data_IF_744741341884
#
_entry.id   IF_744741341884
#
_cell.length_a   1.000
_cell.length_b   1.000
_cell.length_c   1.000
_cell.angle_alpha   90.00
_cell.angle_beta   90.00
_cell.angle_gamma   90.00
#
_symmetry.space_group_name_H-M   'P 1'
#
loop_
_entity.id
_entity.type
_entity.pdbx_description
1 polymer ?
#
# COMPACT_ATOMS: atom_id res chain seq x y z
N UNK A 1 54.52 23.81 7.83
CA UNK A 1 53.32 23.00 8.02
C UNK A 1 51.72 23.58 7.66
N UNK A 2 51.58 22.32 6.98
CA UNK A 2 49.80 21.94 6.75
C UNK A 2 49.44 20.77 7.21
N UNK A 3 48.82 20.59 8.39
CA UNK A 3 47.97 18.82 8.62
C UNK A 3 47.04 18.53 7.85
N UNK A 4 47.04 18.43 6.39
CA UNK A 4 46.02 18.38 5.68
C UNK A 4 46.13 17.07 4.45
N UNK A 5 47.41 16.35 5.33
CA UNK A 5 47.78 15.13 4.41
C UNK A 5 47.45 13.88 5.18
N UNK A 6 46.29 13.70 6.37
CA UNK A 6 46.10 12.89 7.04
C UNK A 6 44.44 12.55 7.12
N UNK A 7 43.52 12.31 6.16
CA UNK A 7 42.48 11.92 5.72
C UNK A 7 42.87 10.50 4.67
N UNK A 8 43.53 9.52 4.76
CA UNK A 8 43.13 8.51 4.29
C UNK A 8 42.26 7.74 5.48
N UNK A 9 40.89 8.20 4.89
CA UNK A 9 39.99 7.65 6.05
C UNK A 9 38.44 7.52 5.10
N UNK A 10 38.41 6.26 5.04
CA UNK A 10 37.08 5.65 4.72
C UNK A 10 37.04 5.76 2.73
N UNK A 11 37.71 4.84 2.15
CA UNK A 11 36.32 3.64 1.60
C UNK A 11 34.90 4.13 1.13
N UNK A 12 34.07 3.56 0.17
CA UNK A 12 34.67 2.24 -0.42
C UNK A 12 34.56 2.54 -1.99
N UNK A 13 35.54 1.99 -2.53
CA UNK A 13 35.33 1.57 -3.96
C UNK A 13 34.71 0.12 -3.60
N UNK A 14 33.65 -0.57 -4.03
CA UNK A 14 33.77 -2.09 -4.10
C UNK A 14 32.32 -2.40 -4.87
N UNK A 15 33.20 -2.85 -5.97
CA UNK A 15 32.25 -4.30 -6.44
C UNK A 15 32.38 -4.82 -5.92
N UNK A 16 31.34 -6.20 -5.60
CA UNK A 16 30.78 -7.12 -5.31
C UNK A 16 30.87 -7.40 -3.86
N UNK A 17 29.72 -8.17 -3.24
CA UNK A 17 29.35 -8.62 -2.65
C UNK A 17 28.23 -8.15 -1.13
N UNK A 18 27.31 -8.55 -1.21
CA UNK A 18 26.20 -8.73 -0.47
C UNK A 18 25.85 -7.96 0.75
N UNK A 19 25.04 -7.17 0.50
CA UNK A 19 23.53 -7.10 1.32
C UNK A 19 22.97 -5.17 0.75
N UNK A 20 21.78 -5.68 0.17
CA UNK A 20 20.73 -4.90 -0.46
C UNK A 20 20.85 -3.33 0.16
N UNK A 21 22.32 -2.66 -0.62
CA UNK A 21 22.38 -1.16 -0.41
C UNK A 21 21.07 -0.42 -1.39
N UNK A 22 20.15 0.01 -0.07
CA UNK A 22 19.13 0.68 -0.80
C UNK A 22 19.85 1.68 -2.30
N UNK A 23 19.06 1.87 -3.16
CA UNK A 23 19.39 3.45 -3.80
C UNK A 23 19.03 4.75 -2.84
N UNK A 24 19.91 5.83 -2.99
CA UNK A 24 20.18 7.04 -2.12
C UNK A 24 19.10 7.90 -3.09
N UNK A 25 18.20 8.35 -3.05
CA UNK A 25 17.07 9.39 -3.91
C UNK A 25 17.80 10.31 -4.44
N UNK A 26 17.82 11.10 -5.38
CA UNK A 26 18.31 12.09 -5.93
C UNK A 26 17.61 13.21 -5.24
N UNK A 27 17.75 14.53 -4.71
CA UNK A 27 16.91 14.86 -4.09
C UNK A 27 16.29 16.41 -5.11
N UNK A 28 16.95 16.60 -6.05
CA UNK A 28 16.45 17.16 -7.06
C UNK A 28 17.51 17.12 -8.47
N UNK A 29 17.37 18.07 -9.51
CA UNK A 29 17.75 18.20 -10.94
C UNK A 29 19.54 18.24 -11.01
N UNK A 30 19.58 19.53 -9.94
CA UNK A 30 20.81 19.66 -9.28
C UNK A 30 21.87 18.62 -9.22
N UNK A 31 21.52 18.05 -8.41
CA UNK A 31 22.35 16.80 -8.01
C UNK A 31 22.56 15.51 -8.42
N UNK A 32 21.81 15.64 -10.11
CA UNK A 32 21.89 14.78 -10.86
C UNK A 32 23.12 14.04 -11.65
N UNK A 33 23.37 13.17 -11.88
CA UNK A 33 25.11 13.20 -12.33
C UNK A 33 25.01 13.77 -14.22
N UNK A 34 26.35 14.28 -13.93
CA UNK A 34 26.71 14.37 -15.43
C UNK A 34 26.53 13.09 -16.09
N UNK A 35 26.35 13.50 -17.42
CA UNK A 35 25.92 12.73 -18.87
C UNK A 35 27.64 12.37 -19.17
N UNK A 36 28.39 13.37 -19.79
CA UNK A 36 29.73 13.22 -19.93
C UNK A 36 30.61 13.84 -18.93
N UNK A 37 32.03 13.12 -18.97
CA UNK A 37 33.02 13.70 -18.42
C UNK A 37 33.48 15.47 -18.88
N UNK A 38 34.75 15.27 -18.22
CA UNK A 38 35.47 16.93 -18.48
C UNK A 38 35.56 16.47 -20.32
N UNK A 39 35.80 15.41 -20.55
CA UNK A 39 36.70 15.44 -22.01
C UNK A 39 35.20 14.99 -23.23
N UNK A 40 33.89 14.93 -22.73
CA UNK A 40 32.86 15.09 -23.05
C UNK A 40 32.74 12.59 -23.91
N UNK A 41 33.04 12.45 -22.81
CA UNK A 41 32.87 10.77 -22.59
C UNK A 41 32.03 10.69 -22.01
N UNK A 42 30.90 9.48 -22.03
CA UNK A 42 29.84 9.26 -21.40
C UNK A 42 30.18 8.82 -20.58
N UNK A 43 29.37 8.98 -19.54
CA UNK A 43 29.28 8.76 -17.92
C UNK A 43 28.30 7.55 -18.21
N UNK A 44 29.07 6.41 -17.72
CA UNK A 44 27.38 5.48 -17.34
C UNK A 44 26.96 5.71 -15.24
N UNK A 45 25.76 6.24 -15.98
CA UNK A 45 24.79 7.02 -14.77
C UNK A 45 23.51 6.48 -14.27
N UNK A 46 23.66 4.72 -14.43
CA UNK A 46 22.78 4.37 -14.26
C UNK A 46 22.96 4.01 -12.13
N UNK A 47 21.52 4.22 -11.67
CA UNK A 47 21.70 4.09 -10.40
C UNK A 47 21.35 2.29 -10.04
N UNK A 48 20.81 1.76 -10.87
CA UNK A 48 20.63 0.41 -10.72
C UNK A 48 20.71 -0.51 -12.08
N UNK A 49 21.06 -1.54 -12.36
CA UNK A 49 21.21 -2.73 -13.61
C UNK A 49 19.61 -2.41 -13.94
N UNK A 50 20.05 -2.46 -15.44
CA UNK A 50 18.54 -2.31 -16.26
C UNK A 50 18.36 -3.65 -16.94
N UNK A 51 17.23 -4.07 -17.55
CA UNK A 51 17.06 -5.21 -18.56
C UNK A 51 18.00 -4.35 -19.89
N UNK A 52 18.71 -5.31 -20.37
CA UNK A 52 19.03 -5.20 -21.72
C UNK A 52 18.42 -5.55 -22.82
N UNK A 53 18.61 -4.21 -24.03
CA UNK A 53 17.70 -4.33 -25.24
C UNK A 53 18.45 -3.54 -25.97
N UNK A 54 17.71 -3.58 -27.12
CA UNK A 54 18.72 -2.57 -28.32
C UNK A 54 17.11 -1.83 -28.73
N UNK A 55 16.68 -0.35 -27.79
CA UNK A 55 15.72 0.30 -28.39
C UNK A 55 16.01 0.70 -29.74
N UNK A 56 16.72 0.86 -30.58
CA UNK A 56 16.91 0.97 -31.72
C UNK A 56 16.20 -0.03 -32.66
N UNK A 57 15.51 -1.56 -32.67
CA UNK A 57 15.51 -2.22 -33.13
C UNK A 57 14.00 -2.92 -32.76
N UNK A 58 12.86 -2.49 -33.42
CA UNK A 58 11.90 -2.99 -33.20
C UNK A 58 11.53 -4.88 -32.72
N UNK A 59 10.93 -5.14 -31.29
CA UNK A 59 10.89 -6.76 -31.03
C UNK A 59 12.44 -6.94 -30.47
N UNK A 60 13.44 -6.43 -30.08
CA UNK A 60 14.77 -6.80 -29.74
C UNK A 60 14.03 -7.78 -28.13
N UNK A 61 14.92 -8.56 -28.28
CA UNK A 61 14.71 -9.51 -26.92
C UNK A 61 15.28 -8.89 -26.06
N UNK A 62 14.96 -9.23 -24.46
CA UNK A 62 14.90 -8.53 -23.46
C UNK A 62 16.07 -9.82 -22.76
N UNK A 63 17.02 -9.40 -22.13
CA UNK A 63 18.32 -10.27 -21.37
C UNK A 63 18.06 -9.21 -19.95
N UNK A 64 17.30 -9.97 -19.09
CA UNK A 64 16.94 -10.12 -17.45
C UNK A 64 17.96 -9.81 -16.95
N UNK A 65 18.91 -11.05 -17.21
CA UNK A 65 19.83 -11.59 -16.03
C UNK A 65 20.53 -10.58 -15.56
N UNK A 66 21.08 -8.88 -15.86
CA UNK A 66 21.67 -7.96 -15.04
C UNK A 66 20.91 -7.33 -13.94
N UNK A 67 19.41 -7.87 -13.79
CA UNK A 67 18.67 -7.44 -13.13
C UNK A 67 17.54 -8.43 -12.00
N UNK A 68 18.42 -9.75 -12.07
CA UNK A 68 18.43 -10.91 -10.97
C UNK A 68 18.26 -10.28 -9.83
N UNK A 69 17.94 -10.33 -8.77
CA UNK A 69 18.15 -9.95 -7.31
C UNK A 69 18.04 -8.36 -7.38
N UNK A 70 17.98 -7.57 -7.68
CA UNK A 70 18.14 -6.36 -7.97
C UNK A 70 17.81 -5.56 -8.70
N UNK A 71 16.36 -5.27 -8.51
CA UNK A 71 15.03 -4.05 -9.00
C UNK A 71 15.12 -3.61 -7.92
N UNK A 72 15.27 -2.51 -8.56
CA UNK A 72 15.34 -1.07 -7.64
C UNK A 72 14.25 -0.10 -8.37
N UNK A 73 13.19 0.37 -7.93
CA UNK A 73 11.96 0.92 -8.72
C UNK A 73 12.63 2.75 -8.03
N UNK A 74 12.95 3.04 -7.26
CA UNK A 74 13.57 4.37 -6.70
C UNK A 74 14.66 4.43 -7.67
N UNK A 75 15.59 3.55 -7.80
CA UNK A 75 16.76 4.21 -9.08
C UNK A 75 16.38 4.20 -10.36
N UNK A 76 15.44 3.34 -10.33
CA UNK A 76 14.81 3.72 -11.96
C UNK A 76 13.88 4.90 -11.90
N UNK A 77 13.29 5.43 -11.32
CA UNK A 77 12.55 7.04 -11.38
C UNK A 77 13.64 7.51 -11.14
N UNK A 78 14.77 7.46 -10.39
CA UNK A 78 15.57 8.85 -10.45
C UNK A 78 16.88 8.63 -12.31
N UNK A 79 16.75 7.40 -12.43
CA UNK A 79 17.15 7.32 -13.77
C UNK A 79 16.26 8.60 -14.39
N UNK A 80 14.90 8.14 -14.53
CA UNK A 80 13.96 8.74 -14.98
C UNK A 80 14.16 10.18 -15.49
N UNK A 81 13.70 10.49 -13.91
CA UNK A 81 13.87 12.06 -13.43
C UNK A 81 15.41 12.58 -13.95
N UNK A 82 16.72 12.19 -13.69
CA UNK A 82 18.21 13.07 -14.06
C UNK A 82 18.26 13.00 -15.76
N UNK A 83 17.17 11.56 -16.34
CA UNK A 83 17.17 11.82 -17.95
C UNK A 83 16.41 12.99 -18.08
N UNK A 84 15.35 13.75 -18.04
CA UNK A 84 15.05 15.01 -18.21
C UNK A 84 15.58 16.20 -18.53
N UNK A 85 16.43 15.99 -17.52
CA UNK A 85 18.13 17.16 -17.80
C UNK A 85 18.72 17.55 -19.33
N UNK A 86 18.93 16.00 -19.82
CA UNK A 86 19.13 16.34 -21.53
C UNK A 86 18.22 16.35 -22.32
N UNK A 87 16.90 15.78 -21.94
CA UNK A 87 15.55 15.46 -22.68
C UNK A 87 15.37 16.93 -22.51
N UNK A 88 15.23 18.00 -21.74
CA UNK A 88 14.71 19.50 -21.22
C UNK A 88 15.39 20.09 -22.33
N UNK A 89 17.07 19.94 -22.58
CA UNK A 89 17.49 20.62 -23.54
C UNK A 89 17.03 20.57 -25.08
N UNK A 90 16.23 20.16 -25.25
CA UNK A 90 15.28 19.50 -26.34
C UNK A 90 13.81 19.86 -26.46
N UNK A 91 13.06 19.73 -25.08
CA UNK A 91 11.79 19.86 -24.83
C UNK A 91 11.93 20.32 -23.63
N UNK A 92 11.74 21.43 -23.33
CA UNK A 92 11.87 22.46 -21.85
C UNK A 92 10.62 22.16 -21.19
N UNK A 93 9.92 21.61 -21.66
CA UNK A 93 8.06 21.46 -21.18
C UNK A 93 8.50 19.87 -20.35
N UNK A 94 9.13 19.18 -20.60
CA UNK A 94 9.40 17.71 -19.68
C UNK A 94 9.66 18.14 -18.40
N UNK A 95 10.75 19.16 -18.47
CA UNK A 95 11.04 19.90 -16.90
C UNK A 95 9.83 20.11 -16.41
N UNK A 96 8.53 20.25 -16.45
CA UNK A 96 7.56 20.89 -15.53
C UNK A 96 6.74 19.48 -15.03
N UNK A 97 7.18 18.36 -15.03
CA UNK A 97 6.80 16.88 -14.91
C UNK A 97 7.78 16.30 -14.15
N UNK A 98 8.66 16.88 -13.71
CA UNK A 98 10.23 16.26 -13.06
C UNK A 98 9.73 15.56 -11.82
N UNK A 99 8.98 16.46 -10.88
CA UNK A 99 8.37 16.11 -9.94
C UNK A 99 7.32 14.42 -9.60
N UNK A 100 6.78 14.35 -11.12
CA UNK A 100 5.88 12.96 -11.22
C UNK A 100 6.60 12.15 -11.50
N UNK A 101 7.64 11.84 -11.70
CA UNK A 101 9.01 10.72 -11.87
C UNK A 101 9.79 10.76 -10.88
N UNK A 102 10.13 11.53 -9.71
CA UNK A 102 11.27 11.34 -8.54
C UNK A 102 10.78 10.59 -7.56
N UNK A 103 11.88 9.69 -7.25
CA UNK A 103 11.27 8.86 -6.64
C UNK A 103 11.15 9.20 -5.02
N UNK A 104 11.21 10.32 -4.26
CA UNK A 104 10.60 10.66 -3.26
C UNK A 104 9.27 11.47 -3.26
N UNK A 105 8.70 11.29 -4.42
CA UNK A 105 7.55 11.96 -4.71
C UNK A 105 6.69 11.68 -5.86
N UNK A 106 6.93 10.86 -6.13
CA UNK A 106 5.89 9.65 -7.47
C UNK A 106 4.64 9.54 -6.57
N UNK A 107 3.58 9.78 -6.91
CA UNK A 107 2.41 9.35 -6.42
C UNK A 107 1.50 9.18 -7.87
N UNK A 108 1.33 8.86 -8.56
CA UNK A 108 0.74 9.29 -9.41
C UNK A 108 -0.49 8.16 -10.30
N UNK A 109 -0.61 7.05 -9.46
CA UNK A 109 -1.68 5.91 -9.98
C UNK A 109 -2.78 6.43 -8.67
N UNK A 110 -3.16 7.70 -8.61
CA UNK A 110 -4.83 7.92 -8.22
C UNK A 110 -6.22 7.93 -9.14
N UNK A 111 -7.06 8.15 -8.93
CA UNK A 111 -8.25 8.86 -9.53
C UNK A 111 -8.04 9.52 -10.55
N UNK A 112 -8.29 9.49 -12.34
CA UNK A 112 -8.31 9.82 -12.85
C UNK A 112 -9.13 11.21 -12.64
N UNK A 113 -8.39 12.51 -13.38
CA UNK A 113 -8.75 14.28 -13.22
C UNK A 113 -8.86 14.11 -14.77
N UNK A 114 -9.81 13.95 -15.18
CA UNK A 114 -9.61 14.88 -16.80
C UNK A 114 -10.07 15.54 -17.64
N UNK A 115 -10.07 16.67 -15.94
CA UNK A 115 -10.09 18.40 -16.59
C UNK A 115 -8.45 19.30 -16.25
N UNK A 116 -7.89 17.76 -15.49
CA UNK A 116 -6.27 18.26 -15.45
C UNK A 116 -5.01 18.42 -16.31
N UNK A 117 -4.45 18.90 -17.07
CA UNK A 117 -3.00 18.85 -17.80
C UNK A 117 -2.69 17.69 -18.07
N UNK A 118 -2.34 17.13 -16.94
CA UNK A 118 -2.10 15.52 -16.66
C UNK A 118 -3.22 14.71 -16.12
N UNK A 119 -3.84 13.67 -16.54
CA UNK A 119 -4.85 13.00 -15.68
C UNK A 119 -4.68 12.09 -15.33
N UNK A 120 -3.56 12.24 -14.10
CA UNK A 120 -3.09 11.43 -13.04
C UNK A 120 -3.09 12.07 -11.91
N UNK A 121 -3.54 11.65 -10.60
CA UNK A 121 -3.46 12.33 -9.83
C UNK A 121 -3.14 11.32 -8.20
N UNK A 122 -2.83 11.73 -7.51
CA UNK A 122 -1.65 10.73 -5.98
C UNK A 122 -2.81 10.03 -5.54
N UNK A 123 -2.61 9.11 -5.24
CA UNK A 123 -3.60 8.18 -4.36
C UNK A 123 -3.22 8.41 -2.97
N UNK A 124 -2.22 8.59 -2.73
CA UNK A 124 -1.33 9.02 -1.29
C UNK A 124 -0.82 7.77 -0.25
N UNK A 125 -0.17 6.70 -1.36
CA UNK A 125 0.87 6.03 -1.23
C UNK A 125 1.93 6.41 -2.33
N UNK A 126 2.97 6.82 -1.71
CA UNK A 126 4.29 7.15 -2.61
C UNK A 126 4.47 5.67 -3.48
N UNK A 127 4.32 5.72 -4.52
CA UNK A 127 4.36 4.81 -5.83
C UNK A 127 6.19 4.09 -5.78
N UNK A 128 7.46 4.78 -5.84
CA UNK A 128 8.62 4.61 -5.93
C UNK A 128 9.01 3.59 -5.13
N UNK A 129 9.20 3.98 -3.82
CA UNK A 129 10.25 3.36 -3.09
C UNK A 129 9.20 2.18 -2.05
N UNK A 130 8.01 2.43 -2.05
CA UNK A 130 6.63 2.03 -1.26
C UNK A 130 6.42 1.04 -1.80
N UNK A 131 4.83 0.93 -2.65
CA UNK A 131 4.10 0.48 -3.65
C UNK A 131 4.93 -0.72 -4.74
N UNK A 132 5.78 0.07 -5.31
CA UNK A 132 6.40 -0.59 -6.40
C UNK A 132 7.60 -1.49 -5.63
N UNK A 133 8.15 -0.79 -4.51
CA UNK A 133 8.76 -1.72 -2.95
C UNK A 133 8.68 -2.57 -2.57
N UNK A 134 7.38 -3.25 -2.56
CA UNK A 134 6.70 -4.77 -2.54
C UNK A 134 6.99 -5.28 -3.33
N UNK A 135 6.94 -5.04 -4.75
CA UNK A 135 7.21 -5.66 -5.77
C UNK A 135 8.65 -6.09 -5.72
N UNK A 136 9.52 -4.97 -6.04
CA UNK A 136 11.13 -5.57 -5.54
C UNK A 136 11.45 -5.88 -5.05
N UNK A 137 10.77 -6.40 -4.01
CA UNK A 137 11.25 -7.39 -2.90
C UNK A 137 11.38 -8.74 -3.26
N UNK A 138 9.83 -8.72 -3.23
CA UNK A 138 9.25 -9.91 -4.02
C UNK A 138 9.95 -11.14 -5.15
N UNK A 139 10.21 -9.44 -6.07
CA UNK A 139 10.92 -10.36 -6.98
C UNK A 139 12.68 -10.61 -6.94
N UNK A 140 13.00 -9.37 -5.75
CA UNK A 140 14.55 -9.84 -5.59
C UNK A 140 14.28 -10.77 -4.89
N UNK A 141 13.56 -11.42 -3.92
CA UNK A 141 13.72 -12.97 -3.12
C UNK A 141 13.22 -13.99 -4.61
N UNK A 142 12.81 -14.01 -5.70
CA UNK A 142 12.94 -14.81 -6.80
C UNK A 142 11.76 -15.36 -6.78
N UNK A 143 10.35 -15.06 -6.34
CA UNK A 143 8.93 -15.10 -6.31
C UNK A 143 8.64 -15.36 -7.89
N UNK A 144 8.13 -16.69 -7.47
CA UNK A 144 8.24 -17.51 -9.49
C UNK A 144 7.07 -16.57 -10.17
N UNK A 145 6.07 -16.36 -9.44
CA UNK A 145 4.84 -15.60 -10.05
C UNK A 145 5.12 -14.28 -10.58
N UNK A 146 6.05 -13.46 -9.24
CA UNK A 146 6.12 -12.22 -9.61
C UNK A 146 7.24 -11.67 -10.57
N UNK A 147 8.44 -12.56 -10.65
CA UNK A 147 9.36 -13.11 -11.51
C UNK A 147 8.90 -13.01 -13.29
N UNK A 148 7.91 -14.09 -13.25
CA UNK A 148 7.22 -14.22 -14.71
C UNK A 148 5.98 -13.41 -14.98
N UNK A 149 5.49 -12.44 -14.13
CA UNK A 149 4.42 -11.24 -14.35
C UNK A 149 4.91 -10.16 -14.95
N UNK A 150 6.48 -9.64 -13.83
CA UNK A 150 6.99 -8.55 -14.30
C UNK A 150 7.64 -8.33 -16.00
N UNK A 151 8.41 -9.89 -16.00
CA UNK A 151 8.88 -10.12 -17.16
C UNK A 151 8.08 -9.66 -18.14
N UNK A 152 7.16 -10.55 -18.28
CA UNK A 152 6.02 -10.09 -19.13
C UNK A 152 5.81 -9.07 -19.85
N UNK A 153 5.23 -7.83 -18.58
CA UNK A 153 4.93 -7.10 -18.29
C UNK A 153 5.68 -6.01 -19.17
N UNK A 154 7.16 -6.16 -18.44
CA UNK A 154 8.33 -5.79 -19.50
C UNK A 154 7.87 -5.89 -20.93
N UNK A 155 8.13 -6.92 -21.52
CA UNK A 155 7.94 -7.46 -22.68
C UNK A 155 7.14 -6.32 -23.70
N UNK A 156 6.17 -6.59 -23.15
CA UNK A 156 4.84 -5.90 -23.38
C UNK A 156 5.04 -4.40 -23.94
N UNK A 157 5.37 -3.68 -22.40
CA UNK A 157 5.11 -2.33 -22.03
C UNK A 157 6.56 -1.72 -23.06
N UNK A 158 7.69 -2.16 -22.99
CA UNK A 158 8.89 -2.06 -23.79
C UNK A 158 8.48 -1.94 -25.77
N UNK A 159 7.75 -3.03 -25.56
CA UNK A 159 7.83 -2.70 -27.45
C UNK A 159 6.15 -1.41 -27.46
N UNK A 160 5.51 -1.22 -26.53
CA UNK A 160 4.69 -0.19 -27.14
C UNK A 160 5.44 1.03 -27.16
N UNK A 161 6.29 1.61 -26.34
CA UNK A 161 6.60 2.47 -26.15
C UNK A 161 8.10 2.36 -27.02
N UNK A 162 9.07 1.34 -27.58
CA UNK A 162 9.42 1.73 -28.87
C UNK A 162 8.74 1.56 -30.21
N UNK A 163 7.90 0.91 -30.13
CA UNK A 163 6.64 0.71 -31.19
C UNK A 163 6.60 2.86 -31.67
N UNK A 164 5.78 2.90 -30.44
CA UNK A 164 5.12 4.69 -30.46
C UNK A 164 6.56 6.05 -31.11
N UNK A 165 7.85 5.29 -30.53
CA UNK A 165 8.62 6.45 -30.90
C UNK A 165 9.16 6.04 -32.32
N UNK A 166 9.07 4.57 -32.86
CA UNK A 166 9.35 4.58 -34.65
C UNK A 166 8.59 5.37 -34.85
N UNK A 167 7.08 5.49 -35.01
CA UNK A 167 6.57 5.77 -35.24
C UNK A 167 6.07 7.22 -35.44
N UNK A 168 6.95 7.83 -34.02
CA UNK A 168 7.37 9.57 -34.35
C UNK A 168 8.19 9.85 -34.63
N UNK A 169 9.03 8.97 -34.92
CA UNK A 169 10.67 9.04 -35.56
C UNK A 169 10.06 9.36 -37.71
N UNK A 170 9.36 8.11 -37.96
CA UNK A 170 8.79 8.53 -39.62
C UNK A 170 7.65 9.45 -39.23
N UNK A 171 7.46 10.12 -38.30
CA UNK A 171 6.63 11.57 -38.47
C UNK A 171 7.22 12.58 -38.58
N UNK A 172 8.77 12.77 -37.72
CA UNK A 172 9.30 13.72 -37.73
C UNK A 172 10.29 13.64 -38.78
N UNK A 173 10.82 14.84 -40.02
CA UNK A 173 11.91 14.79 -40.66
C UNK A 173 13.03 14.49 -40.38
N UNK A 174 13.10 13.34 -39.36
CA UNK A 174 14.42 13.15 -38.61
C UNK A 174 14.83 12.43 -37.36
N UNK A 175 15.66 11.91 -36.90
CA UNK A 175 15.96 11.14 -36.07
C UNK A 175 16.15 11.19 -34.57
N UNK A 176 14.62 11.08 -34.00
CA UNK A 176 14.08 11.57 -32.91
C UNK A 176 14.60 10.21 -31.86
N UNK A 177 14.39 9.27 -32.21
CA UNK A 177 14.76 8.14 -31.56
C UNK A 177 15.82 7.95 -30.90
N UNK A 178 17.17 8.07 -32.32
CA UNK A 178 18.08 8.00 -31.97
C UNK A 178 18.79 9.48 -31.20
N UNK A 179 18.26 9.99 -31.36
CA UNK A 179 18.62 11.55 -30.31
C UNK A 179 18.23 11.48 -29.14
N UNK A 180 17.25 10.89 -28.58
CA UNK A 180 16.60 10.73 -27.13
C UNK A 180 17.50 9.82 -26.63
N UNK A 181 17.87 8.42 -27.17
CA UNK A 181 18.63 7.25 -26.97
C UNK A 181 20.13 8.03 -27.05
N UNK A 182 21.10 8.52 -27.67
CA UNK A 182 22.24 9.49 -27.39
C UNK A 182 22.12 10.42 -26.23
N UNK A 183 21.12 11.42 -26.42
CA UNK A 183 20.85 12.01 -24.98
C UNK A 183 20.34 11.23 -23.33
N UNK A 184 19.59 10.21 -23.39
CA UNK A 184 19.31 9.35 -22.18
C UNK A 184 19.07 8.78 -22.09
N UNK A 185 20.40 7.38 -22.62
CA UNK A 185 19.99 6.34 -23.26
C UNK A 185 19.68 5.30 -22.31
N UNK A 186 19.39 5.75 -20.93
CA UNK A 186 18.44 4.81 -19.81
C UNK A 186 17.17 5.43 -19.79
N UNK A 187 16.61 5.98 -20.40
CA UNK A 187 15.18 6.51 -20.46
C UNK A 187 14.23 5.71 -20.68
N UNK A 188 14.36 5.00 -22.00
CA UNK A 188 13.32 4.16 -22.22
C UNK A 188 13.72 2.72 -21.71
N UNK A 189 14.84 2.44 -20.77
CA UNK A 189 14.74 1.31 -20.47
C UNK A 189 14.21 1.39 -18.96
N UNK A 190 14.60 2.47 -18.29
CA UNK A 190 13.95 2.63 -16.95
C UNK A 190 12.82 3.31 -16.91
N UNK A 191 12.07 3.84 -17.68
CA UNK A 191 10.65 4.08 -18.16
C UNK A 191 9.55 2.54 -18.60
N UNK A 192 9.93 1.90 -19.41
CA UNK A 192 9.35 0.16 -19.52
C UNK A 192 9.42 0.00 -18.22
N UNK A 193 10.62 -0.64 -17.22
CA UNK A 193 10.51 -0.64 -15.58
C UNK A 193 9.98 -0.79 -15.11
N UNK A 194 9.24 0.82 -14.88
CA UNK A 194 8.77 1.45 -13.93
C UNK A 194 7.09 1.31 -14.05
N UNK A 195 6.93 1.30 -15.65
CA UNK A 195 5.75 0.95 -16.23
C UNK A 195 5.37 -0.53 -16.22
N UNK A 196 5.92 -1.07 -16.72
CA UNK A 196 6.41 -2.55 -16.40
C UNK A 196 5.49 -3.12 -14.77
N UNK A 197 6.30 -2.43 -13.47
CA UNK A 197 6.37 -2.31 -12.47
C UNK A 197 4.56 -2.03 -12.10
N UNK A 198 3.84 -0.98 -12.41
CA UNK A 198 2.74 -0.40 -12.44
C UNK A 198 1.65 -1.38 -12.80
N UNK A 199 2.07 -1.71 -14.23
CA UNK A 199 1.00 -3.06 -14.70
C UNK A 199 0.97 -4.52 -14.09
N UNK A 200 2.05 -4.83 -13.52
CA UNK A 200 2.18 -5.97 -11.95
C UNK A 200 1.28 -5.82 -10.97
N UNK A 201 0.99 -4.90 -10.64
CA UNK A 201 0.31 -4.18 -9.07
C UNK A 201 -1.29 -4.99 -9.01
N UNK A 202 -1.94 -4.71 -10.49
CA UNK A 202 -3.10 -5.43 -10.79
C UNK A 202 -3.94 -4.44 -9.81
N UNK A 203 -3.41 -2.53 -9.86
CA UNK A 203 -4.83 -1.68 -9.38
C UNK A 203 -5.35 -1.19 -10.92
N UNK A 204 -6.94 -0.92 -10.18
CA UNK A 204 -7.76 -0.58 -11.73
C UNK A 204 -7.35 0.72 -11.89
N UNK A 205 -7.32 1.57 -10.72
CA UNK A 205 -6.95 3.05 -11.30
C UNK A 205 -5.89 2.81 -12.34
N UNK A 206 -4.63 2.14 -11.41
CA UNK A 206 -3.14 2.31 -12.15
C UNK A 206 -3.66 2.31 -13.46
N UNK A 207 -4.19 0.88 -13.82
CA UNK A 207 -4.54 0.81 -15.31
C UNK A 207 -5.44 1.38 -16.37
N UNK A 208 -6.25 2.14 -15.82
CA UNK A 208 -7.22 3.57 -15.83
C UNK A 208 -6.48 4.17 -16.36
N UNK A 209 -5.37 4.55 -15.19
CA UNK A 209 -4.15 5.99 -16.07
C UNK A 209 -3.00 5.84 -16.61
N UNK A 210 -2.69 4.47 -16.94
CA UNK A 210 -2.22 3.97 -17.97
C UNK A 210 -2.29 4.08 -19.28
N UNK A 211 -3.96 3.60 -19.15
CA UNK A 211 -4.69 3.44 -20.66
C UNK A 211 -4.93 5.46 -21.03
N UNK A 212 -4.91 6.14 -20.25
CA UNK A 212 -5.26 7.56 -20.54
C UNK A 212 -3.84 7.99 -20.73
N UNK A 213 -2.41 7.39 -20.39
CA UNK A 213 -1.31 7.69 -20.85
C UNK A 213 -1.08 7.17 -22.41
N UNK A 214 -1.70 5.90 -23.12
CA UNK A 214 -1.84 5.00 -23.82
C UNK A 214 -2.62 6.19 -24.89
N UNK A 215 -3.66 6.36 -24.03
CA UNK A 215 -4.46 7.47 -25.26
C UNK A 215 -3.87 8.70 -25.95
N UNK A 216 -2.93 9.62 -24.86
CA UNK A 216 -2.27 10.81 -25.24
C UNK A 216 -0.98 10.58 -26.22
N UNK A 217 -0.84 9.03 -26.09
CA UNK A 217 0.37 8.21 -27.03
C UNK A 217 0.06 7.84 -28.82
N UNK A 218 -1.56 7.80 -28.70
CA UNK A 218 -1.73 7.71 -30.09
C UNK A 218 -2.31 8.85 -30.71
N UNK A 219 -1.68 10.34 -30.31
CA UNK A 219 -1.58 11.14 -31.02
C UNK A 219 0.07 11.22 -31.41
N UNK A 220 0.93 10.82 -31.11
CA UNK A 220 1.89 11.09 -31.90
C UNK A 220 2.42 9.32 -32.85
N UNK A 221 0.93 8.49 -32.84
CA UNK A 221 0.78 7.48 -33.79
C UNK A 221 0.66 6.13 -33.17
N UNK A 222 0.87 5.59 -31.88
CA UNK A 222 0.69 4.42 -31.21
C UNK A 222 -1.16 3.97 -31.73
N UNK A 223 -0.75 2.95 -32.35
CA UNK A 223 -2.44 2.56 -31.83
C UNK A 223 -2.52 1.76 -30.14
N UNK A 224 -3.03 1.99 -29.81
CA UNK A 224 -3.36 1.54 -28.42
C UNK A 224 -3.79 0.21 -28.32
N UNK A 225 -3.63 -0.75 -27.80
CA UNK A 225 -4.39 -2.05 -27.31
C UNK A 225 -5.81 -2.14 -26.99
N UNK A 226 -6.49 -2.84 -28.16
CA UNK A 226 -7.44 -3.23 -27.53
C UNK A 226 -8.11 -3.39 -26.55
N UNK A 227 -8.69 -2.92 -25.79
CA UNK A 227 -9.16 -3.45 -23.80
C UNK A 227 -8.15 -2.67 -22.98
N UNK A 228 -7.32 -1.98 -23.46
CA UNK A 228 -6.45 -1.06 -22.78
C UNK A 228 -5.22 -1.67 -22.43
N UNK A 229 -4.34 -1.82 -21.53
CA UNK A 229 -3.17 -1.87 -20.64
C UNK A 229 -3.26 -3.15 -20.24
N UNK A 230 -4.25 -3.37 -19.26
CA UNK A 230 -4.71 -4.70 -18.79
C UNK A 230 -5.25 -6.18 -20.10
N UNK A 231 -5.05 -5.93 -20.88
CA UNK A 231 -5.52 -7.06 -22.01
C UNK A 231 -4.32 -7.22 -22.28
N UNK A 232 -2.83 -7.24 -22.32
CA UNK A 232 -1.87 -6.93 -22.70
C UNK A 232 -0.81 -7.09 -21.46
N UNK A 233 -1.49 -7.59 -20.38
CA UNK A 233 -0.51 -7.14 -18.97
C UNK A 233 -1.01 -8.39 -17.94
N UNK A 234 -0.34 -8.96 -17.43
CA UNK A 234 -0.81 -9.51 -15.85
C UNK A 234 -0.68 -8.90 -14.83
N UNK A 235 -1.54 -8.63 -14.34
CA UNK A 235 -1.70 -8.12 -13.03
C UNK A 235 -1.16 -9.04 -11.60
N UNK A 236 -0.61 -8.81 -10.43
CA UNK A 236 -1.11 -9.90 -9.12
C UNK A 236 -1.68 -8.92 -8.24
N UNK A 237 -3.21 -8.94 -8.08
CA UNK A 237 -3.45 -8.53 -7.11
C UNK A 237 -3.52 -8.33 -5.87
N UNK A 238 -2.77 -8.79 -4.84
CA UNK A 238 -2.12 -8.64 -3.56
C UNK A 238 -1.04 -7.59 -3.77
N UNK A 239 -0.17 -7.31 -4.48
CA UNK A 239 0.67 -6.84 -4.43
C UNK A 239 0.49 -5.05 -4.76
N UNK A 240 -1.17 -4.56 -5.05
CA UNK A 240 -1.51 -3.20 -5.01
C UNK A 240 -1.90 -2.87 -4.30
N UNK A 241 -2.08 -1.43 -3.74
CA UNK A 241 -2.24 -0.79 -2.71
C UNK A 241 -3.56 -1.63 -1.76
N UNK A 242 -4.53 -2.39 -2.31
CA UNK A 242 -6.11 -2.82 -1.66
C UNK A 242 -5.59 -4.17 -1.54
N UNK A 243 -4.40 -4.74 -1.96
CA UNK A 243 -4.09 -6.42 -2.10
C UNK A 243 -3.53 -6.21 -0.61
N UNK A 244 -3.28 -7.75 -0.49
CA UNK A 244 -2.36 -8.07 1.02
C UNK A 244 -1.27 -8.88 0.67
N UNK A 245 -0.14 -8.14 0.60
CA UNK A 245 1.43 -8.97 0.12
C UNK A 245 1.55 -9.73 1.29
N UNK A 246 1.57 -9.77 2.36
CA UNK A 246 1.90 -10.40 3.42
C UNK A 246 0.84 -11.79 3.79
N UNK A 247 -0.53 -11.54 3.78
CA UNK A 247 -1.50 -12.33 3.92
C UNK A 247 -2.17 -12.37 5.42
N UNK A 248 -1.85 -11.28 6.31
CA UNK A 248 -2.07 -10.98 7.26
C UNK A 248 -3.42 -10.57 7.29
N UNK A 249 -4.42 -10.46 6.33
CA UNK A 249 -5.72 -9.85 6.04
C UNK A 249 -5.86 -7.72 6.33
N UNK A 250 -4.82 -7.77 6.46
CA UNK A 250 -4.71 -5.83 6.06
C UNK A 250 -4.13 -5.53 4.71
N UNK A 251 -4.40 -4.66 4.49
CA UNK A 251 -3.77 -4.32 2.86
C UNK A 251 -3.56 -3.50 3.37
N UNK A 252 -2.63 -3.25 1.83
CA UNK A 252 -0.85 -2.77 1.87
C UNK A 252 -1.06 -1.38 2.17
N UNK A 253 -2.44 -0.87 1.59
CA UNK A 253 -2.69 0.62 2.26
C UNK A 253 -2.84 0.91 3.48
N UNK A 254 -3.51 0.12 4.23
CA UNK A 254 -4.05 -0.11 6.29
C UNK A 254 -2.27 0.11 6.78
N UNK A 255 -1.56 -1.06 6.52
CA UNK A 255 0.02 -1.15 6.81
C UNK A 255 0.92 -0.13 6.42
N UNK A 256 0.73 0.76 4.98
CA UNK A 256 1.38 1.75 4.77
C UNK A 256 0.90 2.88 5.73
N UNK A 257 -0.60 3.13 5.85
CA UNK A 257 -0.68 4.48 7.13
C UNK A 257 -0.28 4.21 8.00
N UNK A 258 -0.28 2.80 8.85
CA UNK A 258 0.17 2.82 10.10
C UNK A 258 1.67 2.55 10.28
N UNK A 259 2.75 2.15 9.36
CA UNK A 259 3.99 1.85 9.78
C UNK A 259 4.60 3.61 8.92
N UNK A 260 4.11 3.24 7.87
CA UNK A 260 4.75 5.33 7.33
C UNK A 260 4.27 6.08 8.00
N UNK A 261 2.67 6.45 7.92
CA UNK A 261 2.25 7.99 8.40
C UNK A 261 2.08 7.77 9.59
N UNK A 262 1.81 6.66 10.43
CA UNK A 262 1.83 7.02 11.80
C UNK A 262 2.91 6.75 12.68
N UNK A 263 3.96 6.00 12.40
CA UNK A 263 5.50 5.67 12.67
C UNK A 263 6.39 5.93 11.91
N UNK A 264 6.13 6.59 11.07
CA UNK A 264 7.83 7.34 10.32
C UNK A 264 8.73 6.04 9.59
N UNK A 265 8.47 4.87 9.48
CA UNK A 265 9.33 4.03 8.97
C UNK A 265 9.73 4.11 7.45
N UNK A 266 10.80 4.20 7.43
CA UNK A 266 11.66 4.38 5.91
C UNK A 266 10.96 3.14 4.64
N UNK A 267 11.68 3.51 3.63
CA UNK A 267 10.58 2.71 2.93
C UNK A 267 11.43 1.14 3.23
N UNK A 268 12.48 1.05 3.23
CA UNK A 268 13.12 -0.31 3.74
C UNK A 268 12.43 -0.79 4.90
N UNK A 269 11.98 0.27 6.06
CA UNK A 269 11.57 -0.49 7.52
C UNK A 269 9.64 -1.19 6.84
N UNK A 270 9.10 -0.08 6.11
CA UNK A 270 8.03 -0.30 5.41
C UNK A 270 7.92 -1.71 4.90
N UNK A 271 9.12 -2.03 3.81
CA UNK A 271 8.52 -2.92 2.42
C UNK A 271 9.22 -4.41 3.69
N UNK A 272 9.79 -4.20 4.45
CA UNK A 272 10.27 -5.23 5.60
C UNK A 272 9.15 -5.74 6.65
N UNK A 273 8.19 -4.61 7.04
CA UNK A 273 6.79 -5.21 7.27
C UNK A 273 5.73 -5.44 7.01
N UNK A 274 5.49 -4.59 5.43
CA UNK A 274 4.23 -5.31 4.56
C UNK A 274 4.45 -6.36 3.93
N UNK A 275 6.09 -7.43 4.27
CA UNK A 275 5.89 -8.07 3.96
C UNK A 275 5.80 -9.81 4.97
N UNK A 276 5.86 -9.14 6.16
CA UNK A 276 5.98 -10.41 7.59
C UNK A 276 4.39 -10.20 8.13
N UNK A 277 3.93 -11.28 8.06
CA UNK A 277 2.42 -11.30 8.64
C UNK A 277 2.85 -11.86 10.45
N UNK A 278 3.41 -11.32 11.10
CA UNK A 278 3.94 -11.53 12.02
C UNK A 278 3.94 -9.94 12.87
N UNK A 279 3.86 -9.25 11.68
CA UNK A 279 4.62 -7.19 12.01
C UNK A 279 2.67 -7.17 11.49
N UNK A 280 1.72 -6.84 12.18
CA UNK A 280 0.33 -6.50 11.93
C UNK A 280 0.12 -4.98 12.81
N UNK A 281 -0.54 -4.11 11.87
CA UNK A 281 -1.39 -2.78 12.37
C UNK A 281 -1.99 -3.41 13.62
N UNK A 282 -1.89 -2.75 14.64
CA UNK A 282 -3.12 -3.26 15.88
C UNK A 282 -4.25 -2.97 15.56
N UNK A 283 -5.07 -3.80 15.10
CA UNK A 283 -6.75 -3.89 14.86
C UNK A 283 -7.51 -2.99 15.13
N UNK A 284 -8.15 -2.26 13.85
CA UNK A 284 -8.32 -1.15 13.52
C UNK A 284 -9.63 -0.60 14.03
N UNK A 285 -10.17 -0.99 14.85
CA UNK A 285 -11.68 -0.66 15.79
C UNK A 285 -11.80 -1.86 16.53
N UNK A 286 -11.61 -1.76 18.09
CA UNK A 286 -11.62 -2.78 18.90
C UNK A 286 -13.30 -1.69 19.69
N UNK A 287 -14.29 -2.89 19.87
CA UNK A 287 -15.15 -2.37 20.51
C UNK A 287 -15.03 -3.45 22.14
N UNK A 288 -15.43 -2.89 22.92
CA UNK A 288 -15.10 -3.74 24.39
C UNK A 288 -15.89 -3.10 25.15
N UNK A 289 -16.36 -4.07 26.00
CA UNK A 289 -17.48 -3.32 27.12
C UNK A 289 -16.73 -3.89 28.66
N UNK A 290 -17.48 -2.80 29.30
CA UNK A 290 -16.86 -3.56 30.90
C UNK A 290 -18.20 -3.04 31.91
N UNK A 291 -18.67 -3.95 32.42
CA UNK A 291 -18.02 -5.06 32.56
C UNK A 291 -18.56 -6.52 31.35
N UNK A 292 -18.27 -7.07 30.88
CA UNK A 292 -18.10 -8.09 29.85
C UNK A 292 -18.87 -8.99 29.91
N UNK A 293 -19.82 -9.79 29.40
CA UNK A 293 -21.28 -11.01 29.12
C UNK A 293 -22.51 -10.12 29.62
N UNK A 294 -22.86 -10.40 30.78
CA UNK A 294 -24.67 -10.40 30.86
C UNK A 294 -24.72 -9.45 31.86
N UNK A 295 -25.44 -7.88 31.91
CA UNK A 295 -25.34 -6.92 32.70
C UNK A 295 -26.57 -7.40 33.33
N UNK A 296 -26.56 -7.06 34.65
CA UNK A 296 -27.61 -7.59 35.70
C UNK A 296 -28.69 -6.18 35.46
N UNK A 297 -29.59 -6.28 35.81
CA UNK A 297 -31.39 -5.27 35.80
C UNK A 297 -30.24 -4.19 37.12
N UNK A 298 -30.25 -2.97 36.59
CA UNK A 298 -29.81 -1.97 37.16
C UNK A 298 -28.34 -2.06 37.23
N UNK A 299 -27.63 -2.41 36.47
CA UNK A 299 -26.32 -2.94 36.54
C UNK A 299 -25.76 -1.71 35.62
N UNK A 300 -24.50 -1.09 35.05
CA UNK A 300 -23.67 -0.18 34.91
C UNK A 300 -23.01 -0.77 33.70
N UNK A 301 -22.81 -0.71 32.64
CA UNK A 301 -21.72 -1.01 31.62
C UNK A 301 -21.34 0.35 30.60
N UNK A 302 -19.90 0.39 30.22
CA UNK A 302 -19.27 0.92 29.56
C UNK A 302 -19.06 0.44 28.28
N UNK A 303 -19.21 0.78 26.66
CA UNK A 303 -18.92 0.40 25.64
C UNK A 303 -18.31 1.29 25.15
N UNK A 304 -16.65 0.27 24.73
CA UNK A 304 -15.62 1.79 24.74
C UNK A 304 -15.40 1.56 22.73
N UNK A 305 -14.47 2.44 22.31
CA UNK A 305 -14.32 2.27 21.20
C UNK A 305 -12.66 2.55 21.28
N UNK A 306 -11.84 1.62 21.02
CA UNK A 306 -10.32 1.66 20.30
C UNK A 306 -10.03 2.86 18.95
N UNK A 307 -9.38 3.31 19.17
CA UNK A 307 -9.34 3.83 17.42
C UNK A 307 -7.91 3.80 17.63
N UNK A 308 -7.34 3.27 15.77
CA UNK A 308 -5.86 3.53 15.94
C UNK A 308 -5.48 4.99 15.32
N UNK A 309 -4.19 5.23 16.20
CA UNK A 309 -3.61 6.67 15.86
C UNK A 309 -3.45 7.44 14.83
N UNK A 310 -2.80 6.01 13.88
CA UNK A 310 -2.42 6.22 12.47
C UNK A 310 -3.33 6.49 11.79
N UNK A 311 -4.98 6.50 11.99
CA UNK A 311 -6.00 6.52 10.77
C UNK A 311 -6.56 8.31 11.08
N UNK A 312 -5.67 8.94 11.74
CA UNK A 312 -5.96 10.81 11.86
C UNK A 312 -5.65 11.19 13.04
N UNK A 313 -6.31 12.47 13.39
CA UNK A 313 -6.00 12.96 14.60
C UNK A 313 -7.54 13.66 14.73
N UNK A 314 -8.57 13.70 14.07
CA UNK A 314 -9.84 13.71 14.34
C UNK A 314 -10.94 12.20 13.93
N UNK A 315 -11.73 12.04 15.26
CA UNK A 315 -12.47 11.25 15.12
C UNK A 315 -13.68 11.35 15.64
N UNK A 316 -14.98 11.34 14.12
CA UNK A 316 -16.03 11.80 15.00
C UNK A 316 -16.81 10.37 15.38
N UNK A 317 -17.55 10.53 16.61
CA UNK A 317 -18.25 9.05 16.49
C UNK A 317 -19.47 9.48 16.82
N UNK A 318 -20.70 8.57 15.98
CA UNK A 318 -22.12 8.39 16.16
C UNK A 318 -22.18 6.75 16.85
N UNK A 319 -23.09 6.48 17.88
CA UNK A 319 -23.52 5.45 18.54
C UNK A 319 -25.11 5.26 17.74
N UNK A 320 -25.26 4.06 17.52
CA UNK A 320 -26.77 3.47 17.57
C UNK A 320 -27.33 2.41 18.18
N UNK A 321 -28.10 2.30 18.23
CA UNK A 321 -28.85 0.95 18.87
C UNK A 321 -29.87 0.32 17.98
N UNK A 322 -29.69 -1.20 17.71
CA UNK A 322 -30.82 -1.62 16.83
C UNK A 322 -30.94 -0.93 15.26
N UNK A 323 -29.79 -0.26 15.22
CA UNK A 323 -29.87 0.56 13.76
C UNK A 323 -31.01 1.93 13.97
N UNK A 324 -31.34 2.24 15.04
CA UNK A 324 -31.88 3.72 15.56
C UNK A 324 -30.17 4.49 16.19
N UNK A 325 -29.87 5.72 15.57
CA UNK A 325 -29.27 6.61 16.02
C UNK A 325 -29.76 7.18 17.68
N UNK A 326 -28.70 7.22 18.10
CA UNK A 326 -28.85 7.59 19.74
C UNK A 326 -28.48 9.11 19.74
N UNK A 327 -29.03 9.96 19.64
CA UNK A 327 -29.09 11.42 19.13
C UNK A 327 -27.67 11.80 20.87
N UNK A 328 -26.88 12.54 20.56
CA UNK A 328 -25.23 13.05 21.47
C UNK A 328 -24.69 12.41 21.75
N UNK A 329 -24.84 10.80 21.59
CA UNK A 329 -23.94 9.88 21.81
C UNK A 329 -22.24 9.70 20.73
N UNK A 330 -21.67 10.82 21.01
CA UNK A 330 -20.70 11.43 19.94
C UNK A 330 -19.51 10.62 20.55
N UNK A 331 -19.34 10.01 21.43
CA UNK A 331 -17.99 9.90 22.36
C UNK A 331 -17.28 8.61 21.87
N UNK A 332 -16.08 8.31 22.42
CA UNK A 332 -15.43 7.39 21.93
C UNK A 332 -15.93 6.12 23.07
N UNK A 333 -16.60 6.70 24.16
CA UNK A 333 -17.29 5.70 25.15
C UNK A 333 -18.93 5.75 25.35
N UNK A 334 -19.63 4.71 24.97
CA UNK A 334 -21.45 4.61 25.70
C UNK A 334 -21.33 4.27 26.82
N UNK A 335 -21.85 5.13 27.87
CA UNK A 335 -22.02 4.73 29.07
C UNK A 335 -23.34 4.39 29.50
N UNK A 336 -23.73 3.26 29.69
CA UNK A 336 -25.23 2.84 30.14
C UNK A 336 -25.34 2.87 31.62
N UNK A 337 -26.11 3.50 32.13
CA UNK A 337 -26.49 3.21 33.73
C UNK A 337 -27.86 2.95 34.17
N UNK A 338 -27.71 2.05 35.10
CA UNK A 338 -29.01 1.26 35.33
C UNK A 338 -29.63 0.93 34.31
N UNK A 339 -28.73 -0.48 33.70
CA UNK A 339 -29.59 -0.68 32.81
C UNK A 339 -30.84 -1.41 32.82
N UNK A 340 -31.71 -1.45 32.20
CA UNK A 340 -32.94 -2.08 31.84
C UNK A 340 -33.19 -3.18 30.81
N UNK A 341 -34.05 -4.21 31.18
CA UNK A 341 -33.83 -4.84 30.34
C UNK A 341 -34.35 -4.45 28.49
N UNK A 342 -34.94 -3.61 28.96
CA UNK A 342 -35.45 -2.47 27.08
C UNK A 342 -33.76 -2.38 26.59
N UNK A 343 -32.82 -2.02 27.53
CA UNK A 343 -31.27 -1.76 26.76
C UNK A 343 -30.33 -2.45 26.12
N UNK A 344 -31.60 -4.15 26.70
CA UNK A 344 -30.83 -4.80 25.24
C UNK A 344 -30.48 -4.75 23.85
N UNK A 345 -29.75 -4.87 23.20
CA UNK A 345 -29.49 -4.78 21.87
C UNK A 345 -28.11 -4.89 21.31
N UNK A 346 -27.96 -4.66 19.76
CA UNK A 346 -26.86 -4.35 18.75
C UNK A 346 -26.48 -2.65 19.14
N UNK A 347 -25.81 -2.67 19.44
CA UNK A 347 -24.95 -1.14 19.83
C UNK A 347 -23.85 -0.86 18.60
N UNK A 348 -23.97 -0.22 17.64
CA UNK A 348 -23.59 0.02 16.70
C UNK A 348 -22.57 1.56 16.70
N UNK A 349 -21.95 1.43 16.13
CA UNK A 349 -20.78 3.09 16.35
C UNK A 349 -20.00 3.30 14.59
N UNK A 350 -20.73 4.17 14.12
CA UNK A 350 -19.90 4.52 13.15
C UNK A 350 -18.61 5.63 13.00
N UNK A 351 -17.97 5.54 12.74
CA UNK A 351 -16.32 6.14 13.34
C UNK A 351 -15.56 7.07 11.99
N UNK A 352 -16.05 7.87 11.79
CA UNK A 352 -15.58 9.55 10.75
C UNK A 352 -14.34 9.54 10.89
N UNK A 353 -13.89 9.48 10.22
CA UNK A 353 -11.78 9.35 10.50
C UNK A 353 -11.74 10.10 8.98
N UNK A 354 -11.40 12.17 9.46
CA UNK A 354 -11.09 12.71 8.52
C UNK A 354 -9.62 12.56 7.19
N UNK A 355 -9.90 11.10 6.93
CA UNK A 355 -8.34 11.13 6.11
C UNK A 355 -9.09 11.61 4.45
N UNK A 356 -8.03 12.21 4.14
CA UNK A 356 -8.21 12.50 2.24
C UNK A 356 -9.25 11.63 1.36
N UNK A 357 -10.10 11.02 1.67
CA UNK A 357 -11.36 10.05 0.92
C UNK A 357 -12.03 8.97 1.63
N UNK A 358 -13.50 9.66 2.17
CA UNK A 358 -13.84 8.93 2.66
C UNK A 358 -13.74 7.82 3.09
N UNK A 359 -14.02 7.51 4.94
CA UNK A 359 -13.92 6.60 5.57
C UNK A 359 -14.62 6.11 6.72
N UNK A 360 -15.98 5.45 6.51
CA UNK A 360 -16.83 5.56 7.28
C UNK A 360 -16.10 4.23 8.16
N UNK A 361 -16.10 4.12 8.97
CA UNK A 361 -15.71 2.57 9.62
C UNK A 361 -16.99 2.29 10.74
N UNK A 362 -17.59 0.99 10.84
CA UNK A 362 -18.76 0.39 11.69
C UNK A 362 -18.20 -0.73 12.12
N UNK A 363 -18.34 -0.89 13.98
CA UNK A 363 -18.53 -1.73 14.64
C UNK A 363 -19.75 -1.88 15.40
N UNK A 364 -19.80 -3.28 16.12
CA UNK A 364 -20.90 -3.31 16.51
C UNK A 364 -20.47 -4.55 17.51
N UNK A 365 -21.66 -4.31 18.96
CA UNK A 365 -21.59 -4.90 20.36
C UNK A 365 -22.82 -5.69 20.63
N UNK A 366 -23.55 -6.55 20.79
CA UNK A 366 -24.46 -7.07 21.43
C UNK A 366 -24.81 -6.83 23.00
N UNK A 367 -25.42 -6.17 23.20
CA UNK A 367 -25.39 -6.05 25.51
C UNK A 367 -26.86 -6.75 25.76
N UNK A 368 -26.98 -7.59 26.44
CA UNK A 368 -27.74 -8.57 27.31
C UNK A 368 -27.68 -8.15 28.52
N UNK A 369 -29.19 -7.69 28.97
CA UNK A 369 -29.25 -7.29 30.23
C UNK A 369 -30.74 -8.29 30.76
N UNK A 370 -30.34 -9.27 32.06
CA UNK A 370 -30.86 -9.65 32.49
C UNK A 370 -31.88 -9.49 33.72
N UNK A 371 -33.02 -9.40 34.13
CA UNK A 371 -33.73 -9.81 35.67
C UNK A 371 -32.60 -10.96 36.34
N UNK A 372 -32.19 -10.97 37.67
CA UNK A 372 -31.55 -11.43 38.16
C UNK A 372 -33.01 -12.02 39.09
N UNK A 373 -33.94 -12.67 38.78
CA UNK A 373 -34.41 -13.47 39.34
C UNK A 373 -33.94 -14.75 40.54
N UNK A 374 -33.80 -14.60 41.58
CA UNK A 374 -33.79 -15.56 42.81
C UNK A 374 -34.55 -16.02 42.65
N UNK A 375 -34.47 -17.96 42.44
CA UNK A 375 -35.68 -18.15 42.39
C UNK A 375 -36.10 -18.06 44.02
N UNK A 376 -37.17 -17.79 43.67
CA UNK A 376 -37.13 -17.63 45.75
C UNK A 376 -38.43 -19.03 45.99
N UNK A 377 -38.16 -20.20 45.02
CA UNK A 377 -38.17 -21.17 45.86
C UNK A 377 -37.48 -22.35 45.97
N UNK A 378 -35.95 -21.63 46.11
CA UNK A 378 -34.97 -22.31 46.44
C UNK A 378 -35.01 -22.85 48.24
N UNK A 379 -35.69 -21.55 48.82
CA UNK A 379 -35.99 -22.18 50.41
C UNK A 379 -36.78 -22.95 50.54
N UNK A 380 -37.76 -22.61 49.98
CA UNK A 380 -38.95 -23.82 50.43
C UNK A 380 -38.59 -25.24 49.86
N UNK A 381 -38.19 -25.24 49.08
CA UNK A 381 -37.45 -26.52 47.99
C UNK A 381 -37.11 -27.31 48.89
N UNK A 382 -35.55 -26.77 49.57
CA UNK A 382 -34.20 -27.45 50.33
C UNK A 382 -34.94 -27.41 51.58
N UNK A 383 -36.16 -26.99 52.22
CA UNK A 383 -37.11 -27.74 53.12
C UNK A 383 -38.09 -28.65 53.05
N UNK A 384 -38.49 -28.64 51.92
CA UNK A 384 -39.63 -30.03 51.91
C UNK A 384 -38.56 -30.97 51.17
N UNK A 385 -37.76 -31.06 50.55
CA UNK A 385 -36.65 -32.07 50.16
C UNK A 385 -35.95 -32.79 51.55
N UNK A 386 -35.66 -32.06 52.74
CA UNK A 386 -34.89 -31.67 54.03
C UNK A 386 -36.29 -32.89 54.81
N UNK A 387 -37.16 -32.40 54.68
CA UNK A 387 -38.75 -33.20 55.82
C UNK A 387 -39.02 -34.28 54.95
N UNK A 388 -38.73 -34.95 53.54
CA UNK A 388 -39.07 -35.97 52.91
C UNK A 388 -37.80 -37.41 53.25
N UNK A 389 -36.55 -36.46 53.28
CA UNK A 389 -35.54 -37.37 53.73
C UNK A 389 -35.25 -37.80 54.91
N UNK A 390 -36.30 -36.80 56.18
CA UNK A 390 -36.07 -37.46 57.48
C UNK A 390 -37.45 -38.18 57.76
N UNK A 391 -38.31 -38.36 56.92
CA UNK A 391 -39.68 -39.18 56.94
C UNK A 391 -39.54 -40.59 56.44
N UNK A 392 -38.63 -40.57 55.36
CA UNK A 392 -38.21 -41.86 54.48
C UNK A 392 -37.06 -42.86 55.66
N UNK A 393 -36.37 -41.90 56.84
CA UNK A 393 -35.14 -42.62 57.46
C UNK A 393 -36.23 -43.22 58.53
N UNK A 394 -37.62 -42.52 58.94
CA UNK A 394 -38.42 -43.23 59.91
C UNK A 394 -39.23 -44.04 59.37
N UNK A 395 -39.61 -44.23 58.30
CA UNK A 395 -40.04 -45.34 57.90
C UNK A 395 -39.62 -46.35 57.66
N UNK A 396 -38.01 -46.53 57.00
CA UNK A 396 -37.21 -47.22 57.30
C UNK A 396 -36.71 -48.05 58.51
N UNK A 397 -36.57 -47.40 59.49
CA UNK A 397 -36.15 -47.89 60.59
C UNK A 397 -37.61 -48.78 61.84
N UNK A 398 -39.08 -48.60 61.16
CA UNK A 398 -40.17 -49.23 61.67
C UNK A 398 -40.17 -50.81 61.32
N UNK A 399 -39.57 -51.23 59.71
CA UNK A 399 -40.16 -52.42 58.75
C UNK A 399 -39.11 -53.37 59.41
N UNK A 400 -38.05 -52.95 60.57
CA UNK A 400 -37.27 -53.75 61.24
C UNK A 400 -37.17 -54.31 62.40
N UNK A 401 -38.17 -54.55 62.85
CA UNK A 401 -38.77 -54.99 64.45
C UNK A 401 -39.32 -55.91 63.96
#
# INVERSE_FOLDING_TARGET
MKKTSLVIGLLVVAMSGMAFAQHTPVPDLESCPPTTDVYGTAIDWKFAPLPQFNPLTLGSPVNFAPIEGQVDFCAYTDIVFCSLVPVGGLLPEVLDFANLVQCLTMDINGPIDLEAELPVTPNGMLDAAYELGILAAKYNAGDAEVVAAYQANFVAVKNLIVDALYVAELKADGALLGLVNSAAPYLIGSLSSILAGFCTLDDVQTNAALDQLLLLLADIGLTPPEGGIGAITEGIAYLGKDGDADGSGNSNWVEYNYFVNGLEYSPAEYVAAALDPEQEPPAVLAITANPTGKIPLGGNVTISVAVNPGMGTAVAYQWSKDSVILDDETGSALSITNAQVADSGVYSVVVDVDAKAVTQHTASYTLVVLEFVIPVGGAIGLVVLAGACAMAGVAGLRRRK
#
